data_IF_641939597176
#
_entry.id   IF_641939597176
#
_cell.length_a   1.000
_cell.length_b   1.000
_cell.length_c   1.000
_cell.angle_alpha   90.00
_cell.angle_beta   90.00
_cell.angle_gamma   90.00
#
_symmetry.space_group_name_H-M   'P 1'
#
loop_
_entity.id
_entity.type
_entity.pdbx_description
1 polymer ?
#
# COMPACT_ATOMS: atom_id res chain seq x y z
N UNK A 1 58.61 -13.08 -22.89
CA UNK A 1 57.93 -13.79 -21.90
C UNK A 1 57.19 -12.91 -21.08
N UNK A 2 56.05 -13.50 -21.06
CA UNK A 2 54.80 -12.15 -20.87
C UNK A 2 54.42 -12.56 -19.24
N UNK A 3 53.67 -12.01 -18.63
CA UNK A 3 52.58 -12.07 -17.57
C UNK A 3 52.92 -12.18 -15.76
N UNK A 4 52.81 -11.43 -15.80
CA UNK A 4 51.85 -11.37 -14.99
C UNK A 4 51.59 -9.88 -13.41
N UNK A 5 50.44 -9.31 -14.14
CA UNK A 5 49.93 -8.04 -13.35
C UNK A 5 48.90 -8.50 -12.78
N UNK A 6 49.00 -8.34 -11.48
CA UNK A 6 48.13 -8.94 -10.48
C UNK A 6 47.05 -7.90 -10.09
N UNK A 7 46.06 -7.55 -10.95
CA UNK A 7 45.21 -6.88 -10.77
C UNK A 7 44.27 -7.03 -10.04
N UNK A 8 44.19 -6.66 -8.31
CA UNK A 8 43.36 -7.40 -7.64
C UNK A 8 42.24 -6.35 -7.88
N UNK A 9 41.12 -7.39 -8.22
CA UNK A 9 40.17 -6.75 -8.44
C UNK A 9 39.60 -6.67 -7.19
N UNK A 10 39.63 -5.19 -6.29
CA UNK A 10 38.99 -4.56 -5.62
C UNK A 10 37.05 -4.79 -5.72
N UNK A 11 36.96 -6.12 -5.89
CA UNK A 11 35.53 -6.42 -5.42
C UNK A 11 34.48 -5.45 -4.18
N UNK A 12 33.96 -4.48 -5.06
CA UNK A 12 33.01 -3.91 -3.45
C UNK A 12 32.11 -4.62 -2.60
N UNK A 13 33.19 -5.14 -1.81
CA UNK A 13 31.73 -6.21 -1.11
C UNK A 13 31.14 -5.01 0.06
N UNK A 14 30.51 -4.21 -0.14
CA UNK A 14 30.13 -3.59 1.04
C UNK A 14 28.63 -4.30 0.48
N UNK A 15 27.73 -4.52 1.67
CA UNK A 15 26.15 -4.99 1.31
C UNK A 15 26.12 -3.18 0.97
N UNK A 16 24.68 -3.79 0.04
CA UNK A 16 23.99 -2.43 -0.26
C UNK A 16 22.89 -2.67 0.69
N UNK A 17 23.66 -2.08 1.82
CA UNK A 17 22.89 -1.20 3.30
C UNK A 17 21.53 -0.64 2.57
N UNK A 18 20.37 -1.01 2.35
CA UNK A 18 19.13 -0.55 3.33
C UNK A 18 19.28 1.31 2.87
N UNK A 19 18.91 1.10 1.30
CA UNK A 19 18.42 2.31 1.01
C UNK A 19 16.82 2.61 0.58
N UNK A 20 16.50 1.10 0.94
CA UNK A 20 15.27 0.77 0.51
C UNK A 20 14.13 1.09 1.32
N UNK A 21 14.81 1.02 2.85
CA UNK A 21 13.57 1.51 3.88
C UNK A 21 13.08 2.66 3.97
N UNK A 22 13.65 3.73 3.82
CA UNK A 22 13.67 5.14 3.59
C UNK A 22 12.99 5.89 2.07
N UNK A 23 13.33 5.21 1.40
CA UNK A 23 12.70 5.61 0.19
C UNK A 23 11.20 4.88 -0.30
N UNK A 24 11.15 3.33 0.08
CA UNK A 24 9.68 2.52 0.57
C UNK A 24 9.12 3.56 1.42
N UNK A 25 9.45 3.88 2.28
CA UNK A 25 8.72 4.91 3.55
C UNK A 25 8.08 6.28 3.08
N UNK A 26 8.71 6.80 2.45
CA UNK A 26 8.33 8.48 1.08
C UNK A 26 7.30 7.81 0.39
N UNK A 27 7.78 6.41 -0.58
CA UNK A 27 6.62 6.65 -1.58
C UNK A 27 5.25 5.73 -0.75
N UNK A 28 5.13 5.09 0.35
CA UNK A 28 4.27 4.41 1.26
C UNK A 28 3.18 6.17 1.18
N UNK A 29 3.69 6.45 2.10
CA UNK A 29 3.02 7.91 2.84
C UNK A 29 2.62 9.06 1.99
N UNK A 30 3.40 8.74 0.53
CA UNK A 30 2.62 9.37 -0.41
C UNK A 30 1.43 8.57 -1.30
N UNK A 31 1.60 8.07 -1.59
CA UNK A 31 0.60 6.66 -1.67
C UNK A 31 -0.88 6.74 -0.83
N UNK A 32 -0.58 6.83 0.28
CA UNK A 32 -1.40 7.06 1.65
C UNK A 32 -1.86 8.38 1.15
N UNK A 33 -1.59 9.28 1.13
CA UNK A 33 -1.99 10.97 0.85
C UNK A 33 -2.81 10.76 -0.72
N UNK A 34 -2.44 9.80 -1.60
CA UNK A 34 -2.89 9.91 -3.13
C UNK A 34 -4.20 9.28 -3.27
N UNK A 35 -4.16 7.80 -1.86
CA UNK A 35 -5.34 7.28 -2.02
C UNK A 35 -6.52 8.05 -0.96
N UNK A 36 -6.32 8.95 -0.54
CA UNK A 36 -7.04 9.71 0.92
C UNK A 36 -8.15 10.73 0.23
N UNK A 37 -6.94 11.31 -1.00
CA UNK A 37 -7.35 12.30 -2.40
C UNK A 37 -8.21 12.27 -2.85
N UNK A 38 -8.24 10.36 -3.52
CA UNK A 38 -8.79 9.39 -4.50
C UNK A 38 -10.15 9.53 -3.97
N UNK A 39 -10.56 8.82 -2.54
CA UNK A 39 -11.68 8.70 -1.78
C UNK A 39 -12.56 9.78 -1.55
N UNK A 40 -11.63 11.19 -1.24
CA UNK A 40 -12.70 12.57 -0.70
C UNK A 40 -13.06 13.31 -2.55
N UNK A 41 -12.80 12.94 -3.30
CA UNK A 41 -13.06 13.14 -4.89
C UNK A 41 -14.02 12.30 -5.23
N UNK A 42 -13.84 10.82 -4.36
CA UNK A 42 -14.82 9.85 -5.16
C UNK A 42 -16.11 10.23 -4.54
N UNK A 43 -16.19 10.27 -3.05
CA UNK A 43 -17.61 10.54 -2.16
C UNK A 43 -17.82 12.10 -2.74
N UNK A 44 -17.42 13.23 -2.81
CA UNK A 44 -18.05 14.38 -3.61
C UNK A 44 -18.93 14.14 -5.01
N UNK A 45 -17.89 13.31 -5.85
CA UNK A 45 -19.08 12.88 -7.26
C UNK A 45 -19.68 11.55 -7.20
N UNK A 46 -20.05 10.72 -6.10
CA UNK A 46 -20.41 9.71 -5.64
C UNK A 46 -20.41 8.38 -6.81
N UNK A 47 -19.16 8.28 -7.00
CA UNK A 47 -18.60 7.25 -7.63
C UNK A 47 -17.14 6.97 -6.50
N UNK A 48 -17.74 5.44 -6.34
CA UNK A 48 -16.58 4.58 -5.24
C UNK A 48 -15.50 4.03 -6.23
N UNK A 49 -15.57 3.43 -7.92
CA UNK A 49 -14.81 2.47 -8.56
C UNK A 49 -13.79 2.95 -8.60
N UNK A 50 -13.35 4.24 -8.72
CA UNK A 50 -11.71 5.04 -8.53
C UNK A 50 -10.99 4.49 -7.35
N UNK A 51 -11.80 4.59 -6.45
CA UNK A 51 -11.57 3.73 -5.15
C UNK A 51 -10.94 2.47 -4.95
N UNK A 52 -12.04 1.35 -5.22
CA UNK A 52 -11.95 -0.40 -5.31
C UNK A 52 -10.84 -0.02 -6.56
N UNK A 53 -10.44 0.45 -7.96
CA UNK A 53 -9.31 -0.13 -8.37
C UNK A 53 -7.81 0.54 -8.00
N UNK A 54 -8.13 1.64 -7.37
CA UNK A 54 -6.90 1.99 -6.65
C UNK A 54 -6.26 1.23 -5.34
N UNK A 55 -7.53 1.10 -4.71
CA UNK A 55 -7.18 -0.54 -3.57
C UNK A 55 -6.40 -2.19 -4.20
N UNK A 56 -7.27 -2.42 -5.56
CA UNK A 56 -6.94 -3.20 -6.24
C UNK A 56 -5.53 -3.43 -6.47
N UNK A 57 -5.14 -2.52 -7.44
CA UNK A 57 -3.57 -2.20 -7.29
C UNK A 57 -2.56 -2.23 -6.59
N UNK A 58 -2.49 -1.40 -5.16
CA UNK A 58 -2.58 -1.92 -4.43
C UNK A 58 -2.10 -3.30 -3.70
N UNK A 59 -3.27 -4.35 -3.67
CA UNK A 59 -3.21 -4.99 -3.40
C UNK A 59 -2.07 -6.20 -4.41
N UNK A 60 -2.62 -6.12 -5.37
CA UNK A 60 -2.03 -7.08 -6.42
C UNK A 60 -0.13 -6.44 -6.48
N UNK A 61 0.32 -4.97 -6.31
CA UNK A 61 1.40 -5.27 -5.53
C UNK A 61 2.08 -5.95 -4.55
N UNK A 62 2.03 -6.43 -3.72
CA UNK A 62 1.73 -6.87 -2.37
C UNK A 62 3.08 -5.92 -1.44
N UNK A 63 3.25 -6.72 -0.05
CA UNK A 63 4.55 -5.95 0.45
C UNK A 63 3.86 -4.66 1.22
N UNK A 64 4.77 -3.64 0.79
CA UNK A 64 4.66 -2.44 1.42
C UNK A 64 3.34 -1.69 1.02
N UNK A 65 2.64 -2.08 0.18
CA UNK A 65 1.56 -1.44 -0.48
C UNK A 65 0.32 -1.93 0.28
N UNK A 66 0.33 -3.04 1.10
CA UNK A 66 -0.46 -3.88 1.79
C UNK A 66 -0.82 -2.84 2.80
N UNK A 67 -0.05 -1.94 3.55
CA UNK A 67 0.19 -0.86 4.36
C UNK A 67 -0.49 0.13 4.03
N UNK A 68 0.07 0.38 2.49
CA UNK A 68 -1.19 1.94 2.05
C UNK A 68 -2.93 1.29 2.27
N UNK A 69 -2.66 0.21 1.89
CA UNK A 69 -4.19 -0.20 1.72
C UNK A 69 -5.16 -0.36 3.37
N UNK A 70 -4.24 -1.21 4.11
CA UNK A 70 -4.53 -0.81 5.52
C UNK A 70 -4.70 0.51 5.88
N UNK A 71 -3.81 1.62 5.55
CA UNK A 71 -4.25 2.82 6.18
C UNK A 71 -5.18 3.47 5.57
N UNK A 72 -5.36 3.20 4.09
CA UNK A 72 -7.03 3.42 3.10
C UNK A 72 -8.22 2.93 4.41
N UNK A 73 -8.39 1.74 5.08
CA UNK A 73 -8.95 0.81 5.41
C UNK A 73 -9.02 1.74 6.53
N UNK A 74 -8.17 2.39 7.36
CA UNK A 74 -8.25 2.75 8.86
C UNK A 74 -8.97 4.21 8.54
N UNK A 75 -8.26 5.23 7.23
CA UNK A 75 -8.94 6.32 7.37
C UNK A 75 -10.14 6.63 6.47
N UNK A 76 -10.67 5.48 5.82
CA UNK A 76 -12.79 5.07 5.57
C UNK A 76 -13.23 5.12 7.03
N UNK A 77 -12.72 3.90 7.96
CA UNK A 77 -13.17 3.93 9.35
C UNK A 77 -13.58 4.99 9.95
N UNK A 78 -12.64 5.79 10.06
CA UNK A 78 -12.36 7.67 11.08
C UNK A 78 -13.83 8.10 9.59
N UNK A 79 -13.04 8.52 8.21
CA UNK A 79 -14.49 9.30 8.01
C UNK A 79 -16.08 8.74 7.95
N UNK A 80 -16.23 7.30 8.05
CA UNK A 80 -17.71 6.58 8.87
C UNK A 80 -18.06 7.44 10.01
N UNK A 81 -17.23 7.64 10.77
CA UNK A 81 -17.80 8.10 12.12
C UNK A 81 -17.88 9.35 12.35
N UNK A 82 -17.37 10.10 11.59
CA UNK A 82 -17.68 11.80 11.35
C UNK A 82 -18.75 12.04 10.82
N UNK A 83 -18.85 11.22 8.98
CA UNK A 83 -19.94 11.55 8.07
C UNK A 83 -21.76 11.11 8.82
N UNK A 84 -22.16 12.20 8.60
CA UNK A 84 -24.17 12.23 8.90
C UNK A 84 -24.85 12.25 8.17
N UNK A 85 -24.37 12.33 6.93
CA UNK A 85 -25.21 11.88 5.31
C UNK A 85 -25.48 10.67 5.38
N UNK A 86 -26.80 10.19 5.29
CA UNK A 86 -26.48 8.56 5.13
C UNK A 86 -26.33 8.35 4.16
N UNK A 87 -26.36 8.73 2.54
CA UNK A 87 -25.86 7.80 1.44
C UNK A 87 -24.52 7.82 1.54
N UNK A 88 -23.72 9.16 1.86
CA UNK A 88 -22.66 9.04 2.05
C UNK A 88 -21.54 8.15 2.81
N UNK A 89 -22.58 8.15 4.30
CA UNK A 89 -22.13 6.75 5.13
C UNK A 89 -22.44 5.35 4.68
N UNK A 90 -23.48 5.20 3.20
CA UNK A 90 -23.43 3.83 2.96
C UNK A 90 -22.60 3.71 2.04
N UNK A 91 -22.14 4.62 1.18
CA UNK A 91 -20.94 4.31 0.53
C UNK A 91 -19.58 4.19 1.43
N UNK A 92 -18.96 4.56 2.27
CA UNK A 92 -18.28 4.57 2.99
C UNK A 92 -18.12 3.19 3.86
N UNK A 93 -19.53 2.83 4.50
CA UNK A 93 -19.32 1.43 4.92
C UNK A 93 -19.44 0.12 3.68
N UNK A 94 -19.98 0.43 2.44
CA UNK A 94 -19.46 -0.60 1.68
C UNK A 94 -18.30 -0.76 1.17
N UNK A 95 -17.68 0.63 1.17
CA UNK A 95 -16.20 0.78 0.64
C UNK A 95 -15.25 0.03 2.19
N UNK A 96 -15.40 0.88 3.26
CA UNK A 96 -14.79 -0.31 3.95
C UNK A 96 -14.62 -1.57 4.31
N UNK A 97 -16.41 -2.54 3.81
CA UNK A 97 -16.23 -3.75 3.80
C UNK A 97 -15.46 -4.21 2.47
N UNK A 98 -15.33 -3.51 1.30
CA UNK A 98 -14.70 -4.01 0.01
C UNK A 98 -13.18 -4.01 1.01
N UNK A 99 -12.37 -3.17 1.15
CA UNK A 99 -10.84 -2.56 1.29
C UNK A 99 -10.65 -4.17 2.70
N UNK A 100 -11.75 -4.51 3.60
CA UNK A 100 -11.48 -5.21 4.91
C UNK A 100 -11.72 -6.02 4.20
N UNK A 101 -12.65 -7.22 3.23
CA UNK A 101 -12.68 -8.43 2.36
C UNK A 101 -11.26 -8.84 1.88
N UNK A 102 -10.58 -7.64 0.68
CA UNK A 102 -9.78 -7.62 0.16
C UNK A 102 -8.32 -8.21 1.20
N UNK A 103 -8.49 -7.14 2.34
CA UNK A 103 -6.97 -7.62 3.51
C UNK A 103 -7.04 -9.19 3.78
N UNK A 104 -8.57 -9.63 4.01
CA UNK A 104 -8.86 -10.61 4.49
C UNK A 104 -8.05 -11.46 3.65
N UNK A 105 -8.52 -11.76 2.38
CA UNK A 105 -7.91 -12.55 1.37
C UNK A 105 -6.34 -12.82 1.04
N UNK A 106 -5.71 -11.82 1.45
CA UNK A 106 -4.48 -11.52 1.08
C UNK A 106 -3.92 -12.19 2.71
N UNK A 107 -4.86 -11.77 3.53
CA UNK A 107 -4.14 -12.90 4.59
C UNK A 107 -4.38 -14.07 4.82
N UNK A 108 -5.48 -14.71 4.18
CA UNK A 108 -5.29 -16.13 4.26
C UNK A 108 -4.65 -16.84 3.02
N UNK A 109 -3.62 -16.03 2.24
CA UNK A 109 -2.81 -16.47 1.95
C UNK A 109 -1.64 -16.47 2.25
N UNK A 110 -1.32 -16.04 3.07
CA UNK A 110 0.22 -16.03 4.09
C UNK A 110 0.04 -17.34 4.53
N UNK A 111 0.89 -17.86 4.19
CA UNK A 111 1.18 -19.59 5.08
C UNK A 111 1.50 -19.12 6.28
N UNK A 112 0.81 -19.76 7.82
CA UNK A 112 1.58 -19.38 9.06
C UNK A 112 2.44 -20.17 8.37
N UNK A 113 3.67 -19.02 9.06
CA UNK A 113 5.40 -19.61 8.99
C UNK A 113 4.91 -20.35 10.36
N UNK A 114 4.92 -21.79 10.35
CA UNK A 114 5.15 -22.65 11.69
C UNK A 114 6.31 -21.82 12.44
N UNK A 115 6.63 -21.27 13.69
CA UNK A 115 7.16 -21.18 14.46
C UNK A 115 7.48 -22.74 15.40
#
# INVERSE_FOLDING_TARGET
MSENIMEMNGESILPKGSNGNREDIAERDRLITKGESVLNLCIQQNKLLCVEGFVDSQIERGGVYLDVVRAMRDYIAVELMKEHDRKERGMLRELHQYVSGKLQQVQELEPVAEL
#
